data_IF_445492568458
#
_entry.id   IF_445492568458
#
_cell.length_a   1.000
_cell.length_b   1.000
_cell.length_c   1.000
_cell.angle_alpha   90.00
_cell.angle_beta   90.00
_cell.angle_gamma   90.00
#
_symmetry.space_group_name_H-M   'P 1'
#
loop_
_entity.id
_entity.type
_entity.pdbx_description
1 polymer ?
#
# COMPACT_ATOMS: atom_id res chain seq x y z
N UNK A 1 25.16 -28.04 40.00
CA UNK A 1 23.85 -28.38 39.94
C UNK A 1 22.88 -26.60 39.73
N UNK A 2 22.60 -26.39 40.70
CA UNK A 2 22.07 -24.83 41.12
C UNK A 2 22.32 -24.05 39.33
N UNK A 3 23.36 -23.36 39.62
CA UNK A 3 24.00 -22.34 38.62
C UNK A 3 23.30 -22.60 37.24
N UNK A 4 23.36 -24.60 36.76
CA UNK A 4 23.22 -24.80 35.32
C UNK A 4 21.87 -24.69 35.17
N UNK A 5 21.09 -25.30 36.23
CA UNK A 5 19.62 -24.72 36.20
C UNK A 5 19.48 -23.42 36.04
N UNK A 6 19.86 -22.32 36.58
CA UNK A 6 19.32 -21.18 36.40
C UNK A 6 19.79 -20.18 34.79
N UNK A 7 20.92 -21.07 34.41
CA UNK A 7 21.52 -20.21 33.64
C UNK A 7 20.17 -21.27 31.71
N UNK A 8 19.75 -22.02 32.39
CA UNK A 8 19.04 -22.44 31.22
C UNK A 8 17.70 -21.91 31.58
N UNK A 9 16.93 -21.70 32.24
CA UNK A 9 16.16 -21.24 32.89
C UNK A 9 15.88 -19.70 32.15
N UNK A 10 17.06 -19.23 32.32
CA UNK A 10 17.64 -18.48 32.05
C UNK A 10 17.40 -17.66 29.95
N UNK A 11 17.95 -18.55 29.59
CA UNK A 11 18.01 -19.11 28.08
C UNK A 11 16.64 -18.94 27.61
N UNK A 12 16.04 -20.17 28.27
CA UNK A 12 14.33 -20.15 27.90
C UNK A 12 13.43 -18.89 28.13
N UNK A 13 13.69 -18.46 28.94
CA UNK A 13 12.96 -17.75 29.51
C UNK A 13 12.74 -16.11 28.44
N UNK A 14 14.15 -15.85 28.08
CA UNK A 14 14.50 -14.85 27.09
C UNK A 14 13.70 -15.36 25.09
N UNK A 15 13.82 -16.65 25.14
CA UNK A 15 13.71 -16.73 23.85
C UNK A 15 11.74 -16.53 23.14
N UNK A 16 11.63 -16.10 24.75
CA UNK A 16 10.09 -16.02 23.99
C UNK A 16 9.76 -14.21 24.00
N UNK A 17 10.91 -13.52 23.71
CA UNK A 17 10.37 -11.83 23.45
C UNK A 17 10.72 -11.78 21.87
N UNK A 18 10.64 -12.82 21.13
CA UNK A 18 10.85 -12.10 19.89
C UNK A 18 9.91 -13.33 18.55
N UNK A 19 8.62 -12.03 18.47
CA UNK A 19 7.81 -12.32 17.04
C UNK A 19 6.38 -12.03 17.68
N UNK A 20 6.35 -10.96 17.56
CA UNK A 20 4.96 -9.98 17.18
C UNK A 20 4.53 -9.94 15.46
N UNK A 21 5.01 -10.44 14.89
CA UNK A 21 4.16 -9.97 13.63
C UNK A 21 3.06 -8.89 13.50
N UNK A 22 3.21 -8.13 14.28
CA UNK A 22 1.85 -7.32 13.98
C UNK A 22 1.47 -7.11 12.20
N UNK A 23 0.43 -7.90 11.72
CA UNK A 23 -0.02 -7.56 10.45
C UNK A 23 -1.76 -7.24 10.92
N UNK A 24 -1.56 -5.86 11.19
CA UNK A 24 -2.48 -4.94 11.62
C UNK A 24 -3.21 -4.65 9.97
N UNK A 25 -4.20 -5.64 9.21
CA UNK A 25 -4.61 -5.35 8.74
C UNK A 25 -5.89 -4.83 8.98
N UNK A 26 -6.45 -3.98 8.83
CA UNK A 26 -8.00 -3.54 9.10
C UNK A 26 -8.53 -4.41 8.54
N UNK A 27 -9.81 -4.89 8.74
CA UNK A 27 -11.21 -5.43 8.89
C UNK A 27 -11.86 -4.39 8.03
N UNK A 28 -11.44 -3.61 6.77
CA UNK A 28 -12.22 -3.06 5.94
C UNK A 28 -13.47 -3.58 5.72
N UNK A 29 -14.67 -2.90 5.34
CA UNK A 29 -15.77 -3.65 4.68
C UNK A 29 -15.60 -3.92 3.28
N UNK A 30 -16.00 -4.67 2.36
CA UNK A 30 -15.37 -5.22 1.21
C UNK A 30 -16.08 -4.05 0.28
N UNK A 31 -16.97 -3.68 0.35
CA UNK A 31 -17.06 -2.40 -0.14
C UNK A 31 -16.54 -1.02 0.10
N UNK A 32 -16.06 -0.46 0.39
CA UNK A 32 -15.05 0.42 1.23
C UNK A 32 -14.61 1.22 0.12
N UNK A 33 -14.42 2.31 -0.04
CA UNK A 33 -13.62 3.41 -1.07
C UNK A 33 -12.50 3.73 -0.57
N UNK A 34 -12.09 4.01 0.73
CA UNK A 34 -11.09 3.76 1.35
C UNK A 34 -10.19 2.89 2.80
N UNK A 35 -9.13 2.79 2.48
CA UNK A 35 -8.13 1.45 3.44
C UNK A 35 -7.12 2.35 4.01
N UNK A 36 -6.65 2.12 4.50
CA UNK A 36 -5.19 2.70 5.62
C UNK A 36 -4.29 1.55 5.51
N UNK A 37 -3.03 1.41 5.00
CA UNK A 37 -2.34 0.21 5.14
C UNK A 37 -1.12 0.62 5.64
N UNK A 38 -0.70 0.12 6.74
CA UNK A 38 0.35 0.53 7.39
C UNK A 38 1.81 -0.79 7.14
N UNK A 39 2.76 -0.37 6.52
CA UNK A 39 4.10 -1.31 6.93
C UNK A 39 4.53 -1.55 8.24
N UNK A 40 4.95 -2.73 8.39
CA UNK A 40 5.20 -2.73 9.47
C UNK A 40 7.35 -2.61 9.87
N UNK A 41 7.76 -1.46 8.55
CA UNK A 41 8.99 -0.91 9.01
C UNK A 41 8.99 0.85 9.65
N UNK A 42 7.75 0.37 9.60
CA UNK A 42 7.36 2.07 10.30
C UNK A 42 6.81 3.25 10.14
N UNK A 43 6.16 4.24 10.58
CA UNK A 43 4.77 5.49 10.38
C UNK A 43 5.17 5.93 9.19
N UNK A 44 6.56 6.05 8.90
CA UNK A 44 7.18 6.68 7.02
C UNK A 44 6.60 5.65 6.03
N UNK A 45 5.73 4.19 5.80
CA UNK A 45 5.47 3.80 5.37
C UNK A 45 3.72 3.39 5.99
N UNK A 46 3.00 4.38 5.88
CA UNK A 46 1.40 4.08 6.29
C UNK A 46 0.69 4.77 5.15
N UNK A 47 0.13 3.94 4.24
CA UNK A 47 -0.50 4.42 2.77
C UNK A 47 -2.41 4.47 3.07
N UNK A 48 -2.55 5.41 2.42
CA UNK A 48 -4.12 5.59 2.13
C UNK A 48 -4.86 5.12 0.54
N UNK A 49 -5.21 4.25 0.42
CA UNK A 49 -6.00 3.75 -1.36
C UNK A 49 -7.08 3.77 -1.31
N UNK A 50 -7.49 4.72 -2.84
CA UNK A 50 -8.66 4.61 -3.23
C UNK A 50 -9.04 3.20 -4.03
N UNK A 51 -9.55 2.27 -3.25
CA UNK A 51 -10.12 0.90 -3.97
C UNK A 51 -10.88 0.98 -4.85
N UNK A 52 -11.25 2.26 -5.56
CA UNK A 52 -12.13 2.23 -6.92
C UNK A 52 -11.24 2.78 -8.30
N UNK A 53 -10.13 3.47 -7.94
CA UNK A 53 -9.32 4.48 -9.27
C UNK A 53 -8.30 4.47 -8.70
N UNK A 54 -7.98 3.31 -7.69
CA UNK A 54 -5.96 2.69 -7.75
C UNK A 54 -5.21 3.88 -7.54
N UNK A 55 -5.68 4.98 -6.58
CA UNK A 55 -5.24 6.24 -6.30
C UNK A 55 -4.25 6.04 -5.37
N UNK A 56 -3.28 6.08 -4.86
CA UNK A 56 -2.32 5.86 -3.37
C UNK A 56 -1.78 7.17 -3.04
N UNK A 57 -1.76 7.19 -1.41
CA UNK A 57 -1.57 8.19 -1.00
C UNK A 57 -0.45 7.96 0.14
N UNK A 58 0.72 8.91 0.61
CA UNK A 58 1.84 8.36 1.75
C UNK A 58 1.30 9.31 2.76
N UNK A 59 1.15 8.63 4.09
CA UNK A 59 1.34 9.95 5.24
C UNK A 59 2.97 10.74 5.69
N UNK A 60 2.73 11.69 5.35
CA UNK A 60 4.31 12.21 5.46
C UNK A 60 4.02 13.67 6.45
N UNK A 61 4.96 13.73 7.13
CA UNK A 61 5.52 14.65 7.97
C UNK A 61 5.38 15.93 7.08
N UNK A 62 4.59 16.96 7.08
CA UNK A 62 4.93 18.43 6.63
C UNK A 62 4.75 19.65 7.56
N UNK A 63 5.45 20.88 6.94
CA UNK A 63 5.26 22.14 8.48
C UNK A 63 4.28 21.98 9.35
N UNK A 64 3.28 21.74 8.82
CA UNK A 64 2.02 22.06 9.43
C UNK A 64 1.48 20.34 10.54
N UNK A 65 2.19 19.42 10.62
CA UNK A 65 1.80 18.31 11.26
C UNK A 65 1.82 17.50 9.88
N UNK A 66 1.09 16.21 10.39
CA UNK A 66 0.97 14.94 9.31
C UNK A 66 -0.20 15.08 8.36
N UNK A 67 0.27 14.81 6.98
CA UNK A 67 -0.44 15.33 5.60
C UNK A 67 -0.39 14.20 4.70
N UNK A 68 -1.22 13.70 4.29
CA UNK A 68 -1.69 12.58 3.12
C UNK A 68 -0.98 13.16 1.68
N UNK A 69 -0.09 12.66 1.37
CA UNK A 69 1.04 13.55 0.07
C UNK A 69 0.12 12.14 -1.31
N UNK A 70 0.04 12.50 -2.47
CA UNK A 70 -0.11 11.71 -3.86
C UNK A 70 1.08 10.87 -4.14
N UNK A 71 0.87 9.67 -4.61
CA UNK A 71 2.29 9.32 -4.99
C UNK A 71 1.87 8.90 -6.18
N UNK A 72 2.67 9.94 -7.23
CA UNK A 72 2.79 9.77 -8.51
C UNK A 72 2.95 8.11 -9.13
N UNK A 73 2.17 8.03 -10.04
CA UNK A 73 2.42 7.29 -11.35
C UNK A 73 3.38 7.38 -12.46
N UNK A 74 4.20 6.54 -12.57
CA UNK A 74 5.37 6.94 -13.54
C UNK A 74 4.66 6.69 -15.37
N UNK A 75 4.88 8.14 -15.99
CA UNK A 75 4.19 7.40 -17.59
C UNK A 75 2.98 8.13 -17.11
N UNK A 76 2.30 7.57 -18.69
CA UNK A 76 0.74 7.70 -19.03
C UNK A 76 -0.06 6.34 -18.00
N UNK A 77 0.75 6.16 -17.42
CA UNK A 77 -0.48 5.01 -16.38
C UNK A 77 -0.97 5.57 -16.08
N UNK A 78 -1.29 6.24 -14.94
CA UNK A 78 -2.53 7.52 -14.23
C UNK A 78 -3.82 7.36 -15.17
N UNK A 79 -3.65 7.95 -16.66
CA UNK A 79 -4.49 7.93 -17.53
C UNK A 79 -5.58 6.34 -17.83
N UNK A 80 -5.03 5.65 -17.66
CA UNK A 80 -5.08 4.16 -17.99
C UNK A 80 -5.38 3.73 -16.82
N UNK A 81 -5.24 4.07 -15.29
CA UNK A 81 -5.99 3.09 -14.13
C UNK A 81 -6.93 4.26 -13.61
N UNK A 82 -6.96 5.50 -13.70
CA UNK A 82 -8.09 6.65 -13.66
C UNK A 82 -9.37 6.30 -14.52
N UNK A 83 -8.88 5.53 -15.52
CA UNK A 83 -9.87 5.50 -16.46
C UNK A 83 -10.22 7.13 -17.15
N UNK A 84 -9.78 8.28 -16.68
CA UNK A 84 -10.18 9.42 -16.55
C UNK A 84 -10.41 10.15 -18.30
N UNK A 85 -10.27 9.35 -18.94
CA UNK A 85 -10.17 9.62 -20.29
C UNK A 85 -11.09 8.31 -21.18
N UNK A 86 -11.66 7.38 -20.68
CA UNK A 86 -12.38 6.86 -21.20
C UNK A 86 -13.80 7.38 -21.55
N UNK A 87 -14.32 7.99 -22.66
CA UNK A 87 -15.39 8.44 -23.50
C UNK A 87 -16.31 9.54 -22.34
N UNK A 88 -15.02 10.96 -22.98
CA UNK A 88 -15.83 12.06 -23.72
C UNK A 88 -16.03 12.21 -25.11
N UNK A 89 -15.75 11.21 -25.75
CA UNK A 89 -16.11 10.95 -27.11
C UNK A 89 -17.47 10.00 -27.44
N UNK A 90 -18.53 10.15 -28.29
CA UNK A 90 -19.16 9.76 -29.04
C UNK A 90 -20.65 9.55 -28.58
N UNK A 91 -21.17 9.65 -27.04
CA UNK A 91 -22.42 9.14 -26.59
C UNK A 91 -23.27 9.73 -25.74
N UNK A 92 -22.20 10.95 -24.72
CA UNK A 92 -22.93 11.78 -24.41
C UNK A 92 -23.70 11.03 -23.04
N UNK A 93 -23.47 10.02 -23.23
CA UNK A 93 -24.05 9.20 -21.60
C UNK A 93 -22.87 8.45 -20.81
N UNK A 94 -22.30 9.33 -19.48
CA UNK A 94 -20.93 9.20 -18.48
C UNK A 94 -21.52 7.51 -17.61
N UNK A 95 -21.28 6.79 -18.91
CA UNK A 95 -21.25 5.22 -18.41
C UNK A 95 -19.76 4.95 -17.64
N UNK A 96 -19.69 5.15 -16.76
CA UNK A 96 -18.57 4.32 -15.99
C UNK A 96 -18.35 3.05 -16.29
N UNK A 97 -16.68 2.66 -16.59
CA UNK A 97 -16.58 1.53 -16.66
C UNK A 97 -17.08 1.02 -15.23
N UNK A 98 -17.13 -0.45 -15.52
CA UNK A 98 -17.55 -1.71 -14.47
C UNK A 98 -16.94 -1.62 -12.73
N UNK A 99 -15.48 -1.39 -13.47
CA UNK A 99 -14.59 -1.83 -12.51
C UNK A 99 -13.99 -0.36 -11.92
N UNK A 100 -15.02 0.79 -12.07
CA UNK A 100 -14.97 1.89 -11.04
C UNK A 100 -16.23 1.77 -10.66
N UNK A 101 -17.60 0.91 -10.41
CA UNK A 101 -18.51 0.54 -9.79
C UNK A 101 -18.32 -0.51 -8.41
N UNK A 102 -17.01 -0.82 -8.17
CA UNK A 102 -16.81 -1.77 -7.33
C UNK A 102 -15.13 -1.63 -7.14
N UNK A 103 -14.82 -1.88 -5.17
CA UNK A 103 -13.57 -1.76 -5.47
C UNK A 103 -12.95 -2.54 -6.15
N UNK A 104 -11.77 -2.63 -6.76
CA UNK A 104 -10.95 -3.42 -7.52
C UNK A 104 -9.68 -3.14 -7.71
N UNK A 105 -8.95 -2.36 -6.21
CA UNK A 105 -7.53 -2.22 -6.70
C UNK A 105 -7.24 -2.40 -4.84
N UNK A 106 -6.24 -3.20 -4.81
CA UNK A 106 -5.40 -3.81 -3.39
C UNK A 106 -4.29 -3.43 -3.12
N UNK A 107 -3.81 -2.97 -2.30
CA UNK A 107 -2.26 -2.60 -1.59
C UNK A 107 -2.03 -3.72 -0.80
N UNK A 108 -0.81 -4.38 -1.06
CA UNK A 108 0.11 -4.93 -0.09
C UNK A 108 1.35 -4.35 -0.10
N UNK A 109 1.72 -4.56 1.41
CA UNK A 109 2.77 -4.09 1.62
C UNK A 109 3.33 -5.30 2.46
N UNK A 110 5.01 -5.57 2.01
CA UNK A 110 5.75 -6.22 3.08
C UNK A 110 6.32 -5.89 4.30
N UNK A 111 6.89 -6.27 5.34
CA UNK A 111 7.30 -6.00 6.27
C UNK A 111 8.76 -6.17 6.19
N UNK A 112 9.33 -6.36 4.69
CA UNK A 112 10.95 -6.36 4.58
C UNK A 112 11.39 -5.15 3.61
N UNK A 113 10.54 -4.50 3.45
CA UNK A 113 11.14 -2.77 2.89
C UNK A 113 10.27 -2.67 1.39
N UNK A 114 10.24 -1.62 0.97
CA UNK A 114 9.32 -0.73 0.11
C UNK A 114 9.12 -1.36 -0.86
N UNK A 115 10.29 -2.18 -1.56
CA UNK A 115 10.69 -2.06 -2.49
C UNK A 115 9.51 -3.94 -2.93
N UNK A 116 8.91 -4.19 -2.40
CA UNK A 116 7.64 -5.22 -2.04
C UNK A 116 6.84 -5.01 -1.59
N UNK A 117 6.17 -3.39 -2.40
CA UNK A 117 4.84 -3.11 -1.91
C UNK A 117 4.62 -3.19 -3.34
N UNK A 118 3.26 -3.49 -3.76
CA UNK A 118 2.52 -4.08 -5.15
C UNK A 118 1.10 -3.13 -4.94
N UNK A 119 0.96 -2.87 -5.71
CA UNK A 119 -0.67 -2.47 -6.12
C UNK A 119 -1.18 -3.07 -7.38
N UNK A 120 -2.05 -4.00 -7.12
CA UNK A 120 -3.39 -4.86 -8.13
C UNK A 120 -4.80 -4.40 -8.48
N UNK A 121 -4.45 -4.38 -9.79
CA UNK A 121 -5.89 -4.53 -9.71
C UNK A 121 -6.85 -6.14 -10.03
N UNK A 122 -7.40 -6.07 -9.25
CA UNK A 122 -7.99 -7.65 -8.93
C UNK A 122 -8.83 -8.41 -10.13
N UNK A 123 -9.30 -7.33 -11.08
CA UNK A 123 -10.08 -7.46 -11.79
C UNK A 123 -9.30 -7.69 -13.34
N UNK A 124 -8.57 -6.57 -13.47
CA UNK A 124 -7.36 -6.25 -14.99
C UNK A 124 -6.01 -7.26 -14.83
N UNK A 125 -6.00 -7.72 -13.96
CA UNK A 125 -4.74 -8.18 -13.29
C UNK A 125 -3.34 -7.39 -13.18
N UNK A 126 -3.41 -5.85 -13.66
CA UNK A 126 -2.65 -4.66 -13.64
C UNK A 126 -1.75 -5.10 -12.59
N UNK A 127 -0.80 -5.05 -12.34
CA UNK A 127 0.16 -5.13 -11.28
C UNK A 127 1.59 -4.09 -11.18
N UNK A 128 1.39 -2.89 -10.05
CA UNK A 128 2.72 -1.84 -10.56
C UNK A 128 3.12 -2.39 -8.98
N UNK A 129 4.49 -1.96 -9.14
CA UNK A 129 5.54 -1.82 -7.51
C UNK A 129 6.10 -0.59 -7.39
N UNK A 130 6.05 0.02 -6.40
CA UNK A 130 6.42 0.96 -5.76
C UNK A 130 8.15 1.21 -5.65
N UNK A 131 8.23 2.15 -5.94
CA UNK A 131 9.81 2.42 -6.22
C UNK A 131 9.87 4.19 -5.64
N UNK A 132 11.52 4.00 -5.16
CA UNK A 132 12.10 5.50 -4.43
C UNK A 132 12.70 5.79 -5.95
N UNK A 133 12.88 6.81 -5.94
CA UNK A 133 13.60 7.48 -6.74
C UNK A 133 15.39 7.89 -6.19
N UNK A 134 15.88 7.89 -6.88
CA UNK A 134 17.45 7.82 -5.63
C UNK A 134 18.23 9.01 -5.59
N UNK A 135 17.53 10.08 -6.20
CA UNK A 135 18.25 11.69 -6.41
C UNK A 135 16.79 12.60 -6.00
N UNK A 136 15.79 11.97 -5.34
CA UNK A 136 15.02 13.08 -5.04
C UNK A 136 14.08 12.09 -3.58
N UNK A 137 14.44 11.04 -3.64
CA UNK A 137 14.12 9.66 -2.20
C UNK A 137 12.49 10.23 -2.56
N UNK A 138 11.76 10.83 -3.65
CA UNK A 138 10.19 10.28 -3.54
C UNK A 138 9.89 9.15 -4.25
N UNK A 139 8.91 8.91 -3.47
CA UNK A 139 7.97 7.62 -4.15
C UNK A 139 7.22 7.73 -5.78
N UNK A 140 7.34 6.67 -6.26
CA UNK A 140 6.72 6.51 -7.84
C UNK A 140 6.13 5.19 -7.69
N UNK A 141 4.99 5.14 -8.26
CA UNK A 141 4.45 3.38 -8.97
C UNK A 141 5.10 3.17 -10.49
N UNK A 142 5.46 1.77 -10.58
CA UNK A 142 5.55 1.82 -11.93
C UNK A 142 4.61 0.24 -12.08
N UNK A 143 4.39 0.43 -13.29
CA UNK A 143 4.10 -0.98 -13.93
C UNK A 143 5.54 -1.99 -14.24
N UNK A 144 4.85 -3.66 -13.65
CA UNK A 144 5.55 -4.51 -13.57
C UNK A 144 5.08 -5.37 -14.96
N UNK A 145 6.06 -5.78 -15.81
CA UNK A 145 5.56 -6.98 -16.90
C UNK A 145 5.69 -8.58 -16.04
#
# INVERSE_FOLDING_TARGET
MKRVLFTITLILFFSCCFSQDSHQMSSVPDSSRWEIVQSQQGVRYTFKIDKYIGRVYQLVMGENGETWQPIPFEGLIETYISGLEYRRIETGEEVLPEDMLKPSWQLFTSGHGIKYTFLLNIHSGITLKLFVDTETEELFWKKIE
#
